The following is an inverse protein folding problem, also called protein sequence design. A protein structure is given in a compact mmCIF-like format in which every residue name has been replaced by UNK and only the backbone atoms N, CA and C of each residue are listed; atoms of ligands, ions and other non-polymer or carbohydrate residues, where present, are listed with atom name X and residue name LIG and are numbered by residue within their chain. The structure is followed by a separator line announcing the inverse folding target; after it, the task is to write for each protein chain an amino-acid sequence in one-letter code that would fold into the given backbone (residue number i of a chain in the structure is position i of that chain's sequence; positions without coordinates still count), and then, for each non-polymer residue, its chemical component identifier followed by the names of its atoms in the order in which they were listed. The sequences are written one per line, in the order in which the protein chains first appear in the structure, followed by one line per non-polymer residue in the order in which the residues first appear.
data_IF_843421520998
#
_entry.id   IF_843421520998
#
_cell.length_a   1.000
_cell.length_b   1.000
_cell.length_c   1.000
_cell.angle_alpha   90.00
_cell.angle_beta   90.00
_cell.angle_gamma   90.00
#
_symmetry.space_group_name_H-M   'P 1'
#
loop_
_entity.id
_entity.type
_entity.pdbx_description
1 polymer ?
#
# COMPACT_ATOMS: atom_id res chain seq x y z
N UNK A 1 20.02 24.07 6.44
CA UNK A 1 19.94 22.67 6.35
C UNK A 1 18.71 22.73 5.04
N UNK A 2 19.43 21.85 3.87
CA UNK A 2 19.01 21.23 2.74
C UNK A 2 17.72 20.09 2.75
N UNK A 3 16.76 20.40 2.37
CA UNK A 3 15.83 19.36 2.24
C UNK A 3 16.89 18.15 1.81
N UNK A 4 17.33 17.03 2.66
CA UNK A 4 17.53 15.65 2.02
C UNK A 4 16.52 15.11 1.40
N UNK A 5 16.89 14.13 0.37
CA UNK A 5 15.69 13.37 -0.52
C UNK A 5 15.21 12.93 0.05
N UNK A 6 13.99 12.57 0.01
CA UNK A 6 12.59 12.21 0.74
C UNK A 6 12.46 10.42 1.40
N UNK A 7 13.58 9.81 0.54
CA UNK A 7 13.71 8.43 1.12
C UNK A 7 14.87 8.16 0.74
N UNK A 8 15.79 8.39 2.27
CA UNK A 8 17.15 7.99 1.97
C UNK A 8 17.62 7.37 3.70
N UNK A 9 18.64 5.87 3.46
CA UNK A 9 18.69 5.18 4.67
C UNK A 9 19.21 6.60 5.79
N UNK A 10 19.50 6.87 5.50
CA UNK A 10 20.71 7.59 6.36
C UNK A 10 19.37 8.56 7.26
N UNK A 11 18.52 9.17 6.79
CA UNK A 11 17.86 9.99 7.42
C UNK A 11 16.34 9.04 8.27
N UNK A 12 16.20 7.51 7.80
CA UNK A 12 15.50 6.83 8.63
C UNK A 12 16.86 6.18 9.77
N UNK A 13 17.81 5.86 9.25
CA UNK A 13 18.55 5.81 10.71
C UNK A 13 19.26 7.14 11.77
N UNK A 14 19.12 8.11 10.81
CA UNK A 14 18.88 9.20 11.90
C UNK A 14 18.06 9.58 12.84
N UNK A 15 17.02 9.21 12.54
CA UNK A 15 15.27 8.94 13.08
C UNK A 15 15.58 7.60 14.17
N UNK A 16 15.79 6.62 13.71
CA UNK A 16 16.06 5.39 15.06
C UNK A 16 17.08 5.73 16.11
N UNK A 17 18.02 6.44 15.48
CA UNK A 17 19.22 6.36 16.30
C UNK A 17 18.52 7.76 17.85
N UNK A 18 17.67 8.20 16.90
CA UNK A 18 17.52 9.63 17.98
C UNK A 18 16.63 8.72 19.03
N UNK A 19 16.02 7.85 19.13
CA UNK A 19 14.99 7.13 19.99
C UNK A 19 15.91 6.75 21.03
N UNK A 20 15.27 6.77 22.64
CA UNK A 20 16.07 6.77 23.22
C UNK A 20 16.29 5.14 23.71
N UNK A 21 17.16 4.84 24.71
CA UNK A 21 17.47 3.38 25.16
C UNK A 21 16.17 2.66 25.49
N UNK A 22 15.17 3.41 26.32
CA UNK A 22 14.76 2.73 26.82
C UNK A 22 13.23 2.43 25.76
N UNK A 23 12.99 2.92 24.65
CA UNK A 23 11.76 3.13 23.82
C UNK A 23 12.22 2.06 22.73
N UNK A 24 13.73 1.98 22.43
CA UNK A 24 13.94 1.03 21.80
C UNK A 24 13.89 -0.24 22.07
N UNK A 25 14.22 -0.63 23.25
CA UNK A 25 14.19 -2.24 24.25
C UNK A 25 12.58 -2.43 24.33
N UNK A 26 11.35 -1.66 24.43
CA UNK A 26 10.20 -1.74 24.65
C UNK A 26 9.41 -1.81 23.21
N UNK A 27 10.08 -1.78 22.29
CA UNK A 27 9.61 -1.36 20.49
C UNK A 27 9.98 -2.80 20.41
N UNK A 28 8.56 -3.60 20.45
CA UNK A 28 8.27 -5.16 20.06
C UNK A 28 7.77 -5.42 18.67
N UNK A 29 7.14 -4.30 17.84
CA UNK A 29 6.85 -3.98 16.32
C UNK A 29 6.91 -2.74 15.35
N UNK A 30 7.48 -2.63 14.21
CA UNK A 30 7.55 -2.00 13.65
C UNK A 30 6.31 -2.11 12.23
N UNK A 31 5.36 -1.45 11.96
CA UNK A 31 4.80 -1.28 10.60
C UNK A 31 5.43 -0.53 9.63
N UNK A 32 5.85 -1.08 8.74
CA UNK A 32 6.76 -0.07 7.76
C UNK A 32 6.36 -0.71 6.20
N UNK A 33 6.58 0.35 5.38
CA UNK A 33 6.66 0.06 3.62
C UNK A 33 7.71 -1.06 3.10
N UNK A 34 7.52 -2.09 2.21
CA UNK A 34 8.64 -3.23 1.61
C UNK A 34 9.36 -2.17 0.91
N UNK A 35 9.92 -1.48 1.22
CA UNK A 35 11.05 -0.33 0.94
C UNK A 35 12.17 -0.97 1.54
N UNK A 36 13.07 -1.70 0.60
CA UNK A 36 14.23 -2.10 1.18
C UNK A 36 15.09 -1.23 2.43
N UNK A 37 15.11 0.27 1.96
CA UNK A 37 15.65 1.17 2.44
C UNK A 37 15.02 1.23 4.05
N UNK A 38 14.07 1.04 4.65
CA UNK A 38 13.29 1.49 5.67
C UNK A 38 13.75 -0.14 6.59
N UNK A 39 13.33 -1.58 5.97
CA UNK A 39 13.79 -2.20 6.10
C UNK A 39 15.14 -2.59 6.87
N UNK A 40 16.09 -2.21 5.92
CA UNK A 40 17.32 -2.17 6.78
C UNK A 40 17.99 -1.32 8.16
N UNK A 41 17.21 -0.04 7.91
CA UNK A 41 17.44 0.72 8.93
C UNK A 41 16.88 0.39 10.28
N UNK A 42 15.14 -0.41 10.30
CA UNK A 42 15.41 -1.01 11.29
C UNK A 42 15.89 -2.05 11.41
N UNK A 43 15.76 -3.46 11.07
CA UNK A 43 16.95 -4.43 10.94
C UNK A 43 18.32 -3.83 11.94
N UNK A 44 18.89 -3.05 11.61
CA UNK A 44 20.40 -2.30 12.19
C UNK A 44 19.71 -1.63 13.97
N UNK A 45 19.01 -0.65 13.83
CA UNK A 45 18.60 0.37 14.76
C UNK A 45 17.75 -0.43 15.99
N UNK A 46 16.60 -1.72 16.12
CA UNK A 46 15.74 -2.10 16.42
C UNK A 46 15.54 -3.67 16.19
N UNK A 47 17.44 -4.57 16.25
CA UNK A 47 16.85 -6.07 16.20
C UNK A 47 15.79 -6.46 16.88
N UNK A 48 15.46 -6.37 17.82
CA UNK A 48 14.98 -7.07 18.90
C UNK A 48 13.08 -7.11 18.25
N UNK A 49 12.89 -5.64 17.55
CA UNK A 49 11.46 -5.48 17.36
C UNK A 49 11.10 -6.22 15.61
N UNK A 50 9.77 -6.90 15.85
CA UNK A 50 9.03 -7.12 14.61
C UNK A 50 8.93 -6.39 13.07
N UNK A 51 9.12 -6.63 12.12
CA UNK A 51 8.91 -5.65 10.91
C UNK A 51 7.95 -6.21 10.42
N UNK A 52 6.55 -5.17 10.44
CA UNK A 52 5.29 -5.79 9.81
C UNK A 52 5.16 -5.21 9.02
N UNK A 53 4.96 -5.81 7.41
CA UNK A 53 4.46 -4.58 6.25
C UNK A 53 3.11 -4.66 6.45
N UNK A 54 2.62 -3.39 6.05
CA UNK A 54 1.99 -2.59 5.85
C UNK A 54 0.37 -3.39 4.74
N UNK A 55 -0.57 -3.67 5.39
CA UNK A 55 -1.87 -4.11 4.40
C UNK A 55 -2.31 -3.04 2.79
N UNK A 56 -2.39 -1.70 3.33
CA UNK A 56 -2.82 -0.87 2.39
C UNK A 56 -1.60 -1.14 1.16
N UNK A 57 -0.21 -0.76 1.17
CA UNK A 57 1.28 -0.90 0.28
C UNK A 57 0.91 -2.19 -0.69
N UNK A 58 0.53 -3.18 -0.09
CA UNK A 58 0.19 -4.30 -1.19
C UNK A 58 -1.85 -4.15 -1.90
N UNK A 59 -2.05 -3.66 -0.96
CA UNK A 59 -3.67 -3.27 -1.79
C UNK A 59 -3.22 -2.21 -2.63
N UNK A 60 -1.85 -1.00 -2.79
CA UNK A 60 -2.25 -0.42 -3.41
C UNK A 60 -1.26 -1.04 -4.85
N UNK A 61 0.09 -1.64 -4.56
CA UNK A 61 0.77 -2.50 -5.51
C UNK A 61 -0.11 -3.52 -5.97
N UNK A 62 -1.35 -4.40 -5.59
CA UNK A 62 -2.31 -5.09 -6.54
C UNK A 62 -3.62 -4.51 -7.34
N UNK A 63 -3.63 -3.04 -6.96
CA UNK A 63 -4.40 -2.06 -7.70
C UNK A 63 -3.85 -1.60 -8.90
N UNK A 64 -2.34 -1.15 -8.92
CA UNK A 64 -1.15 -0.62 -9.91
C UNK A 64 -1.37 -2.15 -10.96
N UNK A 65 -0.93 -3.02 -10.58
CA UNK A 65 -0.79 -4.06 -11.25
C UNK A 65 -2.03 -4.60 -11.76
N UNK A 66 -3.36 -4.32 -11.58
CA UNK A 66 -4.64 -4.64 -12.27
C UNK A 66 -4.79 -3.60 -13.00
N UNK A 67 -4.41 -2.26 -12.89
CA UNK A 67 -4.44 -1.30 -13.58
C UNK A 67 -3.71 -0.87 -14.65
N UNK A 68 -2.82 -1.67 -14.67
CA UNK A 68 -1.34 -1.82 -16.04
C UNK A 68 -2.69 -2.89 -16.50
N UNK A 69 -3.20 -4.13 -16.05
CA UNK A 69 -3.63 -5.30 -17.44
C UNK A 69 -5.00 -4.38 -18.17
N UNK A 70 -5.54 -3.58 -16.97
CA UNK A 70 -6.62 -2.90 -17.56
C UNK A 70 -6.29 -2.37 -19.01
N UNK A 71 -5.11 -0.83 -18.68
CA UNK A 71 -4.75 -0.18 -19.53
C UNK A 71 -4.14 -0.92 -20.98
N UNK A 72 -3.36 -1.99 -20.59
CA UNK A 72 -2.69 -3.37 -21.59
C UNK A 72 -3.98 -3.53 -22.82
N UNK A 73 -4.43 -4.64 -21.90
CA UNK A 73 -6.01 -4.89 -22.67
C UNK A 73 -7.00 -3.83 -23.49
N UNK A 74 -7.52 -2.64 -22.52
CA UNK A 74 -8.29 -1.57 -23.26
C UNK A 74 -7.35 -0.91 -24.32
N UNK A 75 -6.05 -0.73 -24.16
CA UNK A 75 -5.94 -0.21 -25.55
C UNK A 75 -5.40 -1.34 -26.56
N UNK A 76 -5.55 -2.17 -26.50
CA UNK A 76 -5.58 -3.80 -27.20
C UNK A 76 -7.06 -3.97 -28.23
N UNK A 77 -7.98 -3.52 -27.51
CA UNK A 77 -9.62 -3.86 -27.88
C UNK A 77 -9.77 -2.51 -28.24
N UNK A 78 -9.28 -1.26 -28.10
CA UNK A 78 -9.17 -0.01 -29.23
C UNK A 78 -8.65 -0.32 -30.09
N UNK A 79 -7.70 -0.64 -30.47
CA UNK A 79 -7.26 -1.02 -31.82
C UNK A 79 -7.95 -2.15 -32.49
N UNK A 80 -8.77 -2.81 -32.23
CA UNK A 80 -9.85 -3.62 -32.44
C UNK A 80 -11.22 -2.47 -32.78
N UNK A 81 -11.21 -1.82 -32.34
CA UNK A 81 -12.59 -0.19 -32.49
C UNK A 81 -13.75 -1.18 -31.11
N UNK A 82 -13.16 -1.99 -30.31
CA UNK A 82 -13.80 -2.43 -29.42
C UNK A 82 -13.68 -1.23 -27.92
N UNK A 83 -14.96 -0.61 -27.53
CA UNK A 83 -14.77 0.35 -26.30
C UNK A 83 -15.37 0.16 -25.16
N UNK A 84 -15.39 -1.37 -25.05
CA UNK A 84 -16.13 -2.02 -23.86
C UNK A 84 -15.73 -1.97 -22.71
N UNK A 85 -13.96 -1.71 -22.45
CA UNK A 85 -12.95 -1.16 -21.64
C UNK A 85 -12.99 -0.13 -21.14
N UNK A 86 -13.67 1.12 -21.84
CA UNK A 86 -13.23 2.70 -22.25
C UNK A 86 -14.07 2.88 -20.99
N UNK A 87 -13.36 3.77 -19.73
CA UNK A 87 -14.16 4.40 -18.46
C UNK A 87 -14.18 3.46 -17.68
N UNK A 88 -13.99 2.22 -17.42
CA UNK A 88 -14.33 1.14 -16.70
C UNK A 88 -13.08 0.97 -15.08
N UNK A 89 -12.10 1.72 -15.72
CA UNK A 89 -10.74 1.76 -14.88
C UNK A 89 -11.08 1.81 -13.52
N UNK A 90 -11.93 2.60 -12.93
CA UNK A 90 -12.52 2.44 -11.37
C UNK A 90 -13.38 1.66 -10.76
N UNK A 91 -14.40 0.89 -11.80
CA UNK A 91 -14.97 0.03 -11.57
C UNK A 91 -13.54 -1.50 -10.84
N UNK A 92 -12.72 -1.67 -11.69
CA UNK A 92 -11.99 -2.30 -11.47
C UNK A 92 -11.17 -2.17 -9.94
N UNK A 93 -10.75 -1.00 -9.71
CA UNK A 93 -9.82 -0.79 -8.30
C UNK A 93 -10.04 -0.54 -6.98
N UNK A 94 -11.64 0.30 -6.97
CA UNK A 94 -12.82 0.12 -6.55
C UNK A 94 -13.21 -0.61 -5.77
N UNK A 95 -13.51 -1.09 -4.25
CA UNK A 95 -13.71 -2.60 -3.73
C UNK A 95 -15.72 -2.47 -3.61
N UNK A 96 -16.12 -3.04 -4.36
CA UNK A 96 -17.86 -3.65 -4.57
C UNK A 96 -18.46 -2.84 -3.68
N UNK A 97 -18.45 -2.62 -2.32
CA UNK A 97 -18.79 -2.31 -1.25
C UNK A 97 -18.95 -0.51 -1.19
N UNK A 98 -18.11 -0.50 -2.05
CA UNK A 98 -18.48 1.22 -2.34
C UNK A 98 -18.59 1.42 -3.99
N UNK A 99 -18.93 0.84 -4.31
CA UNK A 99 -19.61 1.01 -5.78
C UNK A 99 -20.91 2.09 -5.64
N UNK A 100 -21.00 2.69 -6.76
CA UNK A 100 -22.22 3.97 -6.65
C UNK A 100 -23.14 2.73 -7.79
N UNK A 101 -24.65 2.97 -7.79
CA UNK A 101 -25.62 2.16 -8.34
C UNK A 101 -25.19 2.03 -9.74
N UNK A 102 -24.81 3.55 -10.74
CA UNK A 102 -24.23 3.36 -12.19
C UNK A 102 -22.62 1.98 -11.99
N UNK A 103 -22.11 2.49 -11.10
CA UNK A 103 -20.64 1.19 -10.99
C UNK A 103 -21.22 0.26 -10.86
N UNK A 104 -22.16 -0.52 -9.90
CA UNK A 104 -23.16 -1.87 -10.14
C UNK A 104 -23.84 -2.27 -11.43
N UNK A 105 -24.59 -1.50 -11.94
CA UNK A 105 -25.01 -1.61 -13.47
C UNK A 105 -23.81 -1.93 -14.67
N UNK A 106 -22.87 -0.98 -14.90
CA UNK A 106 -21.55 -1.07 -15.30
C UNK A 106 -20.86 -2.72 -15.58
N UNK A 107 -20.84 -2.94 -14.15
CA UNK A 107 -19.86 -3.67 -13.48
C UNK A 107 -20.84 -5.50 -13.89
N UNK A 108 -22.22 -5.08 -13.43
CA UNK A 108 -23.21 -6.52 -14.51
C UNK A 108 -23.50 -6.57 -15.38
N UNK A 109 -22.62 -5.29 -16.26
CA UNK A 109 -23.12 -5.59 -17.56
C UNK A 109 -22.02 -6.44 -18.77
N UNK A 110 -21.00 -6.09 -17.70
CA UNK A 110 -19.46 -6.58 -18.37
C UNK A 110 -19.26 -8.08 -18.04
N UNK A 111 -19.18 -8.56 -19.05
CA UNK A 111 -19.13 -10.37 -18.89
C UNK A 111 -17.35 -10.13 -18.33
N UNK A 112 -17.16 -10.13 -17.05
CA UNK A 112 -16.05 -10.61 -16.32
C UNK A 112 -15.31 -11.40 -16.37
N UNK A 113 -15.35 -12.63 -16.94
CA UNK A 113 -14.55 -13.74 -17.43
C UNK A 113 -14.11 -13.95 -18.70
N UNK A 114 -14.53 -12.73 -19.47
CA UNK A 114 -14.41 -13.21 -20.70
C UNK A 114 -12.62 -12.04 -20.94
N UNK A 115 -12.76 -11.00 -20.28
CA UNK A 115 -11.13 -10.31 -19.81
C UNK A 115 -10.30 -10.64 -18.97
N UNK A 116 -9.13 -10.23 -19.38
CA UNK A 116 -7.59 -10.40 -18.64
C UNK A 116 -7.76 -9.25 -17.18
N UNK A 117 -8.35 -8.39 -17.71
CA UNK A 117 -8.54 -7.63 -16.09
C UNK A 117 -9.80 -8.01 -15.37
N UNK A 118 -10.60 -9.28 -15.75
CA UNK A 118 -11.57 -9.33 -15.17
C UNK A 118 -11.20 -10.65 -14.17
N UNK A 119 -10.04 -11.11 -14.17
CA UNK A 119 -9.55 -12.64 -13.94
C UNK A 119 -8.39 -12.03 -12.85
N UNK A 120 -7.91 -10.62 -13.82
CA UNK A 120 -6.85 -9.69 -12.65
C UNK A 120 -7.51 -9.46 -11.62
N UNK A 121 -8.79 -8.93 -11.74
CA UNK A 121 -9.78 -8.26 -10.53
C UNK A 121 -9.91 -9.74 -9.54
N UNK A 122 -10.92 -10.50 -10.21
CA UNK A 122 -10.55 -12.03 -9.41
C UNK A 122 -9.65 -12.21 -8.12
N UNK A 123 -8.53 -11.99 -9.02
CA UNK A 123 -6.72 -12.26 -8.05
C UNK A 123 -6.85 -11.41 -7.01
N UNK A 124 -7.34 -10.19 -7.45
CA UNK A 124 -6.97 -9.59 -6.08
C UNK A 124 -7.97 -9.71 -5.46
N UNK A 125 -9.15 -9.49 -5.45
CA UNK A 125 -10.40 -9.24 -4.68
C UNK A 125 -10.41 -10.46 -3.68
N UNK A 126 -9.80 -11.99 -4.40
CA UNK A 126 -9.73 -13.18 -3.70
C UNK A 126 -8.54 -12.45 -2.06
N UNK A 127 -7.28 -12.04 -2.47
CA UNK A 127 -6.14 -11.81 -1.73
C UNK A 127 -6.66 -10.97 -0.50
N UNK A 128 -7.94 -10.38 -0.49
CA UNK A 128 -8.84 -9.39 0.49
C UNK A 128 -8.92 -10.46 1.77
N UNK A 129 -9.21 -11.39 1.89
CA UNK A 129 -9.39 -12.51 2.62
C UNK A 129 -8.02 -13.01 3.41
N UNK A 130 -6.59 -12.65 2.24
CA UNK A 130 -5.53 -13.36 3.57
C UNK A 130 -5.92 -12.14 4.88
N UNK A 131 -6.45 -11.26 4.86
CA UNK A 131 -6.33 -10.09 5.84
C UNK A 131 -7.11 -10.98 7.32
N UNK A 132 -8.00 -11.68 6.89
CA UNK A 132 -9.63 -11.92 7.69
C UNK A 132 -9.11 -13.12 8.78
N UNK A 133 -8.01 -13.75 8.16
CA UNK A 133 -7.17 -15.39 9.17
C UNK A 133 -7.45 -14.86 10.75
N UNK A 134 -7.48 -15.68 11.34
CA UNK A 134 -7.18 -15.46 12.81
C UNK A 134 -5.49 -15.88 12.96
N UNK A 135 -5.14 -17.13 12.27
CA UNK A 135 -4.31 -17.66 12.63
C UNK A 135 -2.82 -17.59 11.43
N UNK A 136 -1.73 -17.46 11.42
CA UNK A 136 -0.42 -17.20 10.74
C UNK A 136 -0.25 -18.40 10.23
N UNK A 137 -0.63 -19.72 10.23
CA UNK A 137 -0.66 -20.63 9.64
C UNK A 137 -1.68 -20.96 8.83
N UNK A 138 -3.22 -20.62 8.68
CA UNK A 138 -3.74 -20.37 7.55
C UNK A 138 -3.66 -19.68 6.72
N UNK A 139 -3.63 -18.37 7.03
CA UNK A 139 -3.00 -17.24 6.10
C UNK A 139 -1.78 -17.63 5.00
N UNK A 140 -0.67 -18.34 5.79
CA UNK A 140 0.03 -18.54 5.05
C UNK A 140 -0.37 -20.10 4.11
N UNK A 141 -1.06 -21.09 4.06
CA UNK A 141 -1.72 -21.57 3.59
C UNK A 141 -2.56 -21.27 2.36
N UNK A 142 -3.59 -20.57 3.02
CA UNK A 142 -3.95 -19.50 1.66
C UNK A 142 -3.05 -18.78 0.32
N UNK A 143 -1.96 -18.10 1.54
CA UNK A 143 -1.15 -17.31 0.43
C UNK A 143 -0.61 -18.41 -0.93
N UNK A 144 -0.01 -19.70 -0.30
CA UNK A 144 0.37 -20.62 -0.99
C UNK A 144 -0.43 -20.89 -2.54
N UNK A 145 -1.74 -21.22 -1.93
CA UNK A 145 -2.65 -21.52 -2.94
C UNK A 145 -3.01 -20.13 -4.00
N UNK A 146 -3.17 -19.08 -2.74
CA UNK A 146 -3.35 -17.55 -3.45
C UNK A 146 -2.33 -17.02 -5.15
N UNK A 147 -1.19 -17.63 -4.07
CA UNK A 147 0.28 -17.23 -5.47
C UNK A 147 0.66 -17.96 -6.46
N UNK A 148 -0.20 -19.43 -6.33
CA UNK A 148 0.09 -20.28 -7.31
C UNK A 148 -0.87 -20.20 -8.75
N UNK A 149 -1.88 -19.90 -8.39
CA UNK A 149 -2.69 -19.12 -8.89
C UNK A 149 -2.65 -17.52 -9.50
N UNK A 150 -2.15 -16.42 -8.89
CA UNK A 150 -1.61 -15.28 -9.72
C UNK A 150 -0.62 -15.62 -10.22
N UNK A 151 0.55 -16.46 -10.30
CA UNK A 151 1.58 -16.28 -11.06
C UNK A 151 1.74 -17.50 -12.21
N UNK A 152 0.34 -18.65 -12.37
CA UNK A 152 -0.12 -19.33 -13.54
C UNK A 152 -1.68 -18.34 -14.49
N UNK A 153 -1.56 -16.92 -14.18
CA UNK A 153 -2.75 -16.08 -14.57
C UNK A 153 -2.35 -15.63 -16.06
N UNK A 154 -0.89 -15.51 -16.44
CA UNK A 154 -0.64 -15.32 -17.59
C UNK A 154 -0.79 -13.80 -17.70
N UNK A 155 -0.77 -12.84 -16.65
CA UNK A 155 -0.78 -11.55 -16.15
C UNK A 155 0.44 -11.08 -15.67
N UNK A 156 1.55 -10.66 -16.75
CA UNK A 156 2.77 -10.31 -16.10
C UNK A 156 3.14 -9.17 -14.96
N UNK A 157 2.05 -7.88 -14.73
CA UNK A 157 1.94 -7.24 -13.75
C UNK A 157 1.89 -7.95 -12.55
N UNK A 158 0.40 -8.65 -12.46
CA UNK A 158 -0.25 -9.55 -11.15
C UNK A 158 0.71 -10.41 -10.86
N UNK A 159 2.03 -11.33 -11.43
CA UNK A 159 2.74 -12.08 -11.78
C UNK A 159 4.25 -11.51 -10.85
N UNK A 160 4.11 -9.97 -11.40
CA UNK A 160 5.46 -9.31 -10.59
C UNK A 160 5.27 -9.21 -9.23
N UNK A 161 4.38 -8.40 -8.97
CA UNK A 161 3.51 -8.49 -7.82
C UNK A 161 3.31 -10.07 -6.73
N UNK A 162 2.98 -11.09 -7.05
CA UNK A 162 2.68 -11.82 -6.25
C UNK A 162 4.44 -12.78 -6.49
N UNK A 163 5.36 -12.28 -7.09
CA UNK A 163 7.12 -12.28 -7.05
C UNK A 163 7.38 -11.52 -5.73
N UNK A 164 6.93 -10.56 -5.75
CA UNK A 164 7.45 -9.59 -4.72
C UNK A 164 6.43 -9.34 -3.27
N UNK A 165 5.34 -10.19 -3.26
CA UNK A 165 5.26 -10.33 -2.01
C UNK A 165 5.33 -12.15 -1.84
N UNK A 166 5.67 -12.71 -2.61
CA UNK A 166 6.69 -14.06 -1.72
C UNK A 166 7.77 -13.70 -1.21
N UNK A 167 8.68 -13.00 -2.04
CA UNK A 167 9.91 -12.38 -1.39
C UNK A 167 9.96 -12.01 0.45
N UNK A 168 8.84 -11.20 0.84
CA UNK A 168 8.27 -10.37 1.50
C UNK A 168 7.60 -11.31 2.76
N UNK A 169 7.13 -12.25 1.96
CA UNK A 169 5.93 -13.18 3.02
C UNK A 169 6.62 -13.61 4.40
N UNK A 170 7.61 -13.11 5.05
CA UNK A 170 7.94 -13.15 6.39
C UNK A 170 7.27 -12.33 7.10
N UNK A 171 7.51 -11.14 6.82
CA UNK A 171 7.06 -10.14 7.20
C UNK A 171 5.63 -9.53 7.18
N UNK A 172 5.11 -10.13 6.23
CA UNK A 172 3.73 -9.81 5.54
C UNK A 172 3.39 -10.69 6.65
N UNK A 173 3.02 -12.08 7.01
CA UNK A 173 2.88 -12.96 7.91
C UNK A 173 3.05 -12.44 9.59
N UNK A 174 4.18 -11.45 9.69
CA UNK A 174 4.35 -10.78 11.43
C UNK A 174 2.86 -10.25 11.24
N UNK A 175 2.00 -9.53 10.54
CA UNK A 175 0.48 -9.06 10.75
C UNK A 175 0.07 -9.78 11.30
N UNK A 176 -0.03 -11.15 11.29
CA UNK A 176 -0.86 -12.15 12.49
C UNK A 176 -0.13 -11.60 13.52
N UNK A 177 0.79 -11.59 14.22
CA UNK A 177 1.14 -11.65 15.65
C UNK A 177 0.71 -10.31 16.09
N UNK A 178 1.09 -9.27 15.54
CA UNK A 178 0.76 -8.13 15.96
C UNK A 178 -0.08 -7.14 15.56
N UNK A 179 -1.06 -6.63 14.68
CA UNK A 179 -2.07 -6.42 13.69
C UNK A 179 -2.02 -5.03 13.87
N UNK A 180 -0.35 -4.49 14.05
CA UNK A 180 -0.50 -3.49 13.59
C UNK A 180 -0.43 -2.31 12.39
N UNK A 181 -0.52 -1.68 11.83
CA UNK A 181 -0.83 -1.01 10.32
C UNK A 181 0.04 0.41 10.79
N UNK A 182 0.25 0.63 9.14
CA UNK A 182 1.01 1.90 9.27
C UNK A 182 -0.15 3.42 8.92
N UNK A 183 -1.16 2.98 9.23
CA UNK A 183 -2.38 4.01 8.58
C UNK A 183 -2.95 5.74 9.93
N UNK A 184 -1.97 5.41 10.99
CA UNK A 184 -1.96 6.22 11.48
C UNK A 184 -0.48 7.62 11.15
N UNK A 185 0.57 6.62 10.47
CA UNK A 185 1.35 7.68 9.79
C UNK A 185 0.64 7.96 8.78
N UNK A 186 0.32 6.96 7.43
CA UNK A 186 0.27 7.64 6.55
C UNK A 186 -1.12 8.82 6.29
N UNK A 187 -1.92 8.38 7.45
CA UNK A 187 -2.98 9.95 7.77
C UNK A 187 -2.31 11.39 8.28
N UNK A 188 -0.92 10.84 8.96
CA UNK A 188 -0.30 12.39 9.11
C UNK A 188 0.34 13.12 7.78
N UNK A 189 0.90 12.11 6.98
CA UNK A 189 1.83 12.15 5.86
C UNK A 189 0.45 13.18 4.70
N UNK A 190 -0.76 12.35 4.64
CA UNK A 190 -2.02 12.75 4.07
C UNK A 190 -1.94 14.52 4.47
N UNK A 191 -2.36 14.60 5.87
CA UNK A 191 -1.99 16.10 6.42
C UNK A 191 -1.33 17.29 6.20
N UNK A 192 -0.60 16.73 6.01
CA UNK A 192 1.25 17.33 5.98
C UNK A 192 1.16 17.52 3.99
N UNK A 193 0.81 16.81 3.61
CA UNK A 193 1.27 17.38 1.83
C UNK A 193 -0.45 17.80 1.69
N UNK A 194 -1.46 18.09 2.37
CA UNK A 194 -2.58 19.02 2.06
C UNK A 194 -1.95 20.43 2.73
N UNK A 195 -1.47 20.39 4.16
CA UNK A 195 -0.97 21.81 4.06
C UNK A 195 0.17 22.27 2.80
N UNK A 196 0.89 21.34 3.00
CA UNK A 196 1.96 22.10 1.46
C UNK A 196 1.36 22.39 0.28
N UNK A 197 0.50 21.27 -0.42
CA UNK A 197 -0.36 21.53 -1.40
C UNK A 197 -1.67 23.19 -1.18
N UNK A 198 -2.33 22.97 -0.16
CA UNK A 198 -3.07 24.82 0.01
C UNK A 198 -2.03 25.78 0.21
N UNK A 199 -1.12 25.71 0.57
CA UNK A 199 0.26 26.69 0.73
C UNK A 199 0.92 26.90 -0.71
N UNK A 200 0.50 26.23 -1.96
CA UNK A 200 1.34 25.82 -3.38
C UNK A 200 2.45 25.81 -3.27
N UNK A 201 2.95 25.20 -1.85
CA UNK A 201 4.70 24.59 -1.64
C UNK A 201 5.25 25.95 -0.56
N UNK A 202 6.30 25.55 -0.32
CA UNK A 202 7.04 26.74 0.81
C UNK A 202 8.91 26.58 0.20
N UNK A 203 9.30 27.86 0.53
CA UNK A 203 10.02 27.62 -0.16
C UNK A 203 11.54 27.98 0.81
N UNK A 204 10.78 27.42 2.25
CA UNK A 204 11.54 27.80 3.34
C UNK A 204 11.43 26.51 4.33
N UNK A 205 12.20 25.59 4.75
CA UNK A 205 11.55 24.80 5.65
C UNK A 205 11.37 24.89 6.74
N UNK A 206 11.70 26.17 7.33
CA UNK A 206 11.48 26.53 8.35
C UNK A 206 10.38 26.90 9.03
N UNK A 207 9.69 27.24 7.81
CA UNK A 207 7.74 28.18 7.53
C UNK A 207 7.44 26.80 7.26
N UNK A 208 7.83 26.01 6.68
CA UNK A 208 7.01 24.19 6.76
C UNK A 208 7.06 23.57 7.70
N UNK A 209 8.27 23.57 8.42
CA UNK A 209 7.79 23.28 9.96
C UNK A 209 6.76 24.22 11.23
N UNK A 210 6.79 25.14 10.98
CA UNK A 210 6.21 25.63 11.43
C UNK A 210 4.42 25.78 11.49
N UNK A 211 4.41 25.26 10.04
CA UNK A 211 3.15 25.45 9.67
C UNK A 211 2.61 23.63 9.74
N UNK A 212 3.56 22.95 10.04
CA UNK A 212 2.83 21.82 10.46
C UNK A 212 2.93 21.33 12.15
N UNK A 213 3.48 22.04 12.77
CA UNK A 213 3.57 22.16 14.56
C UNK A 213 2.50 23.38 14.35
N UNK A 214 1.95 24.04 13.24
CA UNK A 214 0.75 24.81 13.61
C UNK A 214 -0.25 23.71 13.82
N UNK A 215 -0.60 23.38 12.47
CA UNK A 215 -2.06 22.49 12.53
C UNK A 215 -2.01 21.16 12.86
N UNK A 216 -1.19 20.36 13.28
CA UNK A 216 -0.82 19.46 13.41
C UNK A 216 0.18 19.40 15.33
N UNK A 217 0.25 20.09 15.84
CA UNK A 217 1.15 19.81 16.84
C UNK A 217 0.18 20.07 18.11
N UNK A 218 -0.61 19.78 17.92
CA UNK A 218 -1.89 19.75 19.22
C UNK A 218 -2.23 20.97 20.10
N UNK A 219 -1.73 21.93 19.46
CA UNK A 219 -1.56 23.59 20.08
C UNK A 219 -3.23 24.10 20.37
N UNK A 220 -3.54 24.26 21.65
CA UNK A 220 -4.93 24.80 22.22
C UNK A 220 -4.57 26.24 22.39
N UNK A 221 -5.63 26.90 20.98
CA UNK A 221 -5.87 28.16 20.60
C UNK A 221 -6.52 28.87 21.37
N UNK A 222 -7.62 28.39 22.24
CA UNK A 222 -8.45 28.66 22.67
C UNK A 222 -7.95 28.83 24.17
N UNK A 223 -8.00 30.08 25.26
CA UNK A 223 -7.94 29.99 26.28
C UNK A 223 -8.71 28.77 27.23
#
# INVERSE_FOLDING_TARGET
MKLKKAKSKEVADELLSSLSKKVKRSCEAVAADMDPVFKTAIEENLPDADIVHDKFHISQYLNEALTNVWRDENRRLRKENIETLSGTKFIWITNQENYSEKQKDTFNSLKVNLYKVGRGWQIKEAFKKFWSFSYKGNAEKFFKRWYFWATHSKLKPIIKVAKMLKRNLKYILTYFSHRITNAGSESMNSRIQKIKSNARGFRNFQFFRISILFHLGGLNLYP
#
